data_IF_950976838480
#
_entry.id   IF_950976838480
#
_cell.length_a   1.000
_cell.length_b   1.000
_cell.length_c   1.000
_cell.angle_alpha   90.00
_cell.angle_beta   90.00
_cell.angle_gamma   90.00
#
_symmetry.space_group_name_H-M   'P 1'
#
loop_
_entity.id
_entity.type
_entity.pdbx_description
1 polymer ?
#
# COMPACT_ATOMS: atom_id res chain seq x y z
N UNK A 1 8.59 -17.64 7.24
CA UNK A 1 8.73 -17.27 6.04
C UNK A 1 7.54 -15.81 6.46
N UNK A 2 7.37 -14.99 6.51
CA UNK A 2 6.64 -13.76 6.52
C UNK A 2 5.88 -13.62 4.93
N UNK A 3 5.07 -14.40 5.08
CA UNK A 3 4.23 -14.09 3.46
C UNK A 3 3.95 -12.70 3.68
N UNK A 4 4.73 -11.56 3.06
CA UNK A 4 4.57 -10.00 2.86
C UNK A 4 3.60 -10.08 1.61
N UNK A 5 2.09 -10.28 1.98
CA UNK A 5 1.20 -10.46 1.54
C UNK A 5 1.14 -9.80 0.34
N UNK A 6 1.11 -8.21 0.41
CA UNK A 6 1.75 -7.22 -0.13
C UNK A 6 1.79 -5.84 0.33
N UNK A 7 2.73 -5.15 -0.30
CA UNK A 7 3.73 -3.95 -0.04
C UNK A 7 2.52 -2.92 0.82
N UNK A 8 3.05 -2.14 1.74
CA UNK A 8 2.58 -0.86 2.40
C UNK A 8 0.95 -1.50 2.69
N UNK A 9 1.01 -2.88 2.69
CA UNK A 9 -0.39 -2.92 3.26
C UNK A 9 -0.43 -3.92 5.02
N UNK A 10 -1.43 -3.39 5.83
CA UNK A 10 -1.43 -4.19 6.98
C UNK A 10 -2.69 -3.81 7.43
N UNK A 11 -2.70 -5.62 7.55
CA UNK A 11 -3.91 -5.67 8.44
C UNK A 11 -4.36 -5.79 9.73
N UNK A 12 -5.24 -5.19 10.69
CA UNK A 12 -5.63 -5.05 11.88
C UNK A 12 -6.40 -5.82 12.65
N UNK A 13 -6.10 -5.92 13.72
CA UNK A 13 -6.50 -7.23 15.04
C UNK A 13 -8.02 -7.82 14.28
N UNK A 14 -9.13 -6.18 13.85
CA UNK A 14 -10.46 -6.15 13.98
C UNK A 14 -10.43 -7.05 12.31
N UNK A 15 -9.17 -8.05 11.59
CA UNK A 15 -9.46 -7.83 10.26
C UNK A 15 -10.06 -7.65 8.90
N UNK A 16 -9.80 -5.68 9.42
CA UNK A 16 -9.81 -4.91 7.89
C UNK A 16 -8.05 -4.76 7.97
N UNK A 17 -7.70 -4.05 6.42
CA UNK A 17 -6.83 -3.88 6.05
C UNK A 17 -6.64 -2.48 6.09
N UNK A 18 -5.63 -1.71 5.96
CA UNK A 18 -4.83 -0.69 5.34
C UNK A 18 -3.67 -0.52 4.66
N UNK A 19 -3.89 0.96 3.68
CA UNK A 19 -3.13 0.90 3.11
C UNK A 19 -2.12 2.43 3.23
N UNK A 20 -1.01 2.57 3.08
CA UNK A 20 -0.50 3.14 3.46
C UNK A 20 1.20 3.15 2.64
N UNK A 21 1.49 4.90 1.78
CA UNK A 21 2.77 4.62 0.86
C UNK A 21 3.31 5.60 1.83
N UNK A 22 4.70 5.35 2.04
CA UNK A 22 5.83 5.67 2.50
C UNK A 22 6.67 6.13 1.40
N UNK A 23 7.18 7.49 0.66
CA UNK A 23 7.88 8.00 0.12
C UNK A 23 9.41 8.54 0.73
N UNK A 24 10.26 7.20 0.71
CA UNK A 24 11.84 7.21 1.28
C UNK A 24 12.40 8.82 0.63
N UNK A 25 12.08 8.93 -0.53
CA UNK A 25 12.50 10.05 -1.80
C UNK A 25 12.09 11.81 -1.15
N UNK A 26 10.83 11.52 -1.02
CA UNK A 26 10.01 13.15 -0.76
C UNK A 26 9.77 13.19 1.29
N UNK A 27 10.65 11.84 1.77
CA UNK A 27 9.89 11.63 3.23
C UNK A 27 8.69 11.88 3.78
N UNK A 28 7.26 11.99 2.80
CA UNK A 28 6.23 11.68 2.94
C UNK A 28 5.79 10.29 3.29
N UNK A 29 4.43 10.39 4.06
CA UNK A 29 3.92 9.04 4.16
C UNK A 29 2.29 9.54 4.59
N UNK A 30 1.86 9.04 3.62
CA UNK A 30 0.41 9.44 3.03
C UNK A 30 0.04 7.91 3.50
N UNK A 31 -1.52 8.21 3.69
CA UNK A 31 -2.66 7.00 4.42
C UNK A 31 -3.62 7.13 3.19
N UNK A 32 -3.50 6.09 2.31
CA UNK A 32 -4.82 5.92 1.57
C UNK A 32 -5.88 5.24 1.96
N UNK A 33 -5.69 5.02 3.20
CA UNK A 33 -7.57 4.46 3.70
C UNK A 33 -7.41 3.50 4.37
N UNK A 34 -8.82 2.62 4.84
CA UNK A 34 -8.93 1.62 5.03
C UNK A 34 -9.68 0.65 4.27
N UNK A 35 -9.82 -0.92 4.32
CA UNK A 35 -10.41 -1.16 3.21
C UNK A 35 -10.59 -2.94 3.64
N UNK A 36 -11.50 -3.81 3.03
CA UNK A 36 -12.39 -4.88 3.45
C UNK A 36 -11.17 -6.00 2.71
N UNK A 37 -10.43 -5.81 1.82
CA UNK A 37 -9.18 -7.19 1.65
C UNK A 37 -8.13 -6.65 1.28
N UNK A 38 -7.00 -7.27 0.90
CA UNK A 38 -5.81 -6.83 1.31
C UNK A 38 -5.51 -6.57 -0.24
N UNK A 39 -6.12 -7.42 -1.31
CA UNK A 39 -6.03 -7.07 -2.81
C UNK A 39 -6.74 -5.71 -2.83
N UNK A 40 -7.45 -5.10 -2.43
CA UNK A 40 -7.99 -3.73 -2.61
C UNK A 40 -7.15 -2.42 -2.10
N UNK A 41 -6.82 -3.16 -0.71
CA UNK A 41 -5.23 -2.39 -0.17
C UNK A 41 -4.37 -1.84 -1.29
N UNK A 42 -3.89 -3.36 -1.64
CA UNK A 42 -2.68 -3.23 -2.50
C UNK A 42 -2.66 -2.38 -4.09
N UNK A 43 -4.10 -2.37 -4.39
CA UNK A 43 -4.24 -2.02 -5.45
C UNK A 43 -4.18 -0.65 -5.18
N UNK A 44 -4.71 0.46 -4.29
CA UNK A 44 -4.94 1.47 -4.00
C UNK A 44 -3.20 1.86 -3.57
N UNK A 45 -2.75 1.14 -3.16
CA UNK A 45 -0.92 1.11 -3.17
C UNK A 45 -0.18 1.67 -3.92
N UNK A 46 -0.88 0.76 -5.47
CA UNK A 46 0.15 0.33 -6.28
C UNK A 46 -0.65 1.75 -7.24
N UNK A 47 -1.94 2.33 -7.49
CA UNK A 47 -2.24 3.48 -7.95
C UNK A 47 -1.18 4.89 -7.12
N UNK A 48 -1.44 4.77 -5.73
CA UNK A 48 -0.82 5.96 -5.14
C UNK A 48 0.52 6.07 -5.36
N UNK A 49 1.60 4.65 -5.57
CA UNK A 49 2.76 4.49 -5.82
C UNK A 49 3.00 5.33 -7.59
N UNK A 50 1.79 4.85 -8.30
CA UNK A 50 2.07 5.05 -9.67
C UNK A 50 2.20 6.47 -10.16
N UNK A 51 0.98 7.13 -8.93
CA UNK A 51 1.09 8.61 -9.11
C UNK A 51 2.49 9.32 -8.31
N UNK A 52 2.72 8.74 -7.19
CA UNK A 52 3.90 9.50 -6.66
C UNK A 52 5.67 9.30 -7.23
N UNK A 53 5.82 7.99 -7.84
CA UNK A 53 7.13 7.78 -8.28
C UNK A 53 6.84 7.77 -10.00
N UNK A 54 5.62 7.67 -10.09
CA UNK A 54 5.22 7.61 -11.94
C UNK A 54 5.49 6.35 -12.52
N UNK A 55 5.30 6.09 -13.99
CA UNK A 55 5.93 4.49 -14.67
C UNK A 55 6.74 3.93 -14.39
N UNK A 56 7.72 3.77 -13.35
CA UNK A 56 8.79 3.51 -13.13
C UNK A 56 8.58 2.71 -11.61
N UNK A 57 7.30 2.62 -10.97
CA UNK A 57 7.10 2.09 -9.91
C UNK A 57 6.94 0.72 -9.38
N UNK A 58 7.24 0.17 -8.32
CA UNK A 58 7.14 -1.30 -8.25
C UNK A 58 5.97 -1.65 -7.57
N UNK A 59 5.15 -1.82 -8.16
CA UNK A 59 3.42 -2.09 -7.73
C UNK A 59 3.66 -3.70 -7.27
N UNK A 60 2.74 -3.87 -6.41
CA UNK A 60 2.12 -4.97 -5.97
C UNK A 60 1.54 -6.36 -6.91
N UNK A 61 0.63 -5.85 -7.57
CA UNK A 61 0.14 -6.44 -8.90
C UNK A 61 0.99 -6.12 -10.30
#
# INVERSE_FOLDING_TARGET
KNRKKFVGVRQRPSGRWVAEIKDTTQKIRLWLGTFNTAEDAARAYDEAACLLRGTNTRTNF
#
